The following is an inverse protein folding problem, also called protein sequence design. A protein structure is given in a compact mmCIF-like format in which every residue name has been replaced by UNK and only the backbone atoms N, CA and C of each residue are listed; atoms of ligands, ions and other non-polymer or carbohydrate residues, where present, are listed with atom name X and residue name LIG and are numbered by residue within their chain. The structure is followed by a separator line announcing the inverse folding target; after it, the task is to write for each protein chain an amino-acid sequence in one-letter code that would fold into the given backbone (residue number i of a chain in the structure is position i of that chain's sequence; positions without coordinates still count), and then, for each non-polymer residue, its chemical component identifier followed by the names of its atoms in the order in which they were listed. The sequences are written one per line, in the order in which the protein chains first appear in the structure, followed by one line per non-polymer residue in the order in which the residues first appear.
data_IF_482211519873
#
_entry.id   IF_482211519873
#
_cell.length_a   1.000
_cell.length_b   1.000
_cell.length_c   1.000
_cell.angle_alpha   90.00
_cell.angle_beta   90.00
_cell.angle_gamma   90.00
#
_symmetry.space_group_name_H-M   'P 1'
#
loop_
_entity.id
_entity.type
_entity.pdbx_description
1 polymer ?
#
# COMPACT_ATOMS: atom_id res chain seq x y z
N UNK A 1 23.50 17.70 1.66
CA UNK A 1 22.77 17.02 2.85
C UNK A 1 23.23 15.97 3.07
N UNK A 2 23.30 14.88 3.78
CA UNK A 2 23.58 13.43 4.15
C UNK A 2 22.32 12.58 4.15
N UNK A 3 22.72 11.25 4.54
CA UNK A 3 21.60 10.39 4.30
C UNK A 3 20.84 10.67 6.10
N UNK A 4 21.90 10.72 6.65
CA UNK A 4 21.15 11.25 8.17
C UNK A 4 20.02 12.36 8.55
N UNK A 5 20.39 12.94 7.86
CA UNK A 5 19.96 14.61 7.55
C UNK A 5 18.65 14.52 6.78
N UNK A 6 18.47 13.26 5.66
CA UNK A 6 17.39 13.10 4.78
C UNK A 6 16.37 12.56 5.95
N UNK A 7 16.84 11.02 6.52
CA UNK A 7 16.11 10.43 6.95
C UNK A 7 15.40 11.44 8.09
N UNK A 8 16.03 12.08 8.94
CA UNK A 8 15.39 13.41 9.96
C UNK A 8 13.98 14.25 9.47
N UNK A 9 14.58 14.95 7.80
CA UNK A 9 13.95 15.38 7.11
C UNK A 9 12.48 14.67 6.69
N UNK A 10 12.53 13.04 6.22
CA UNK A 10 11.65 12.49 5.71
C UNK A 10 10.57 12.03 6.92
N UNK A 11 11.15 12.28 8.14
CA UNK A 11 10.20 11.87 9.53
C UNK A 11 8.44 12.68 9.59
N UNK A 12 8.46 13.41 8.75
CA UNK A 12 7.08 14.11 8.73
C UNK A 12 6.24 13.48 7.66
N UNK A 13 6.76 12.95 7.00
CA UNK A 13 5.88 11.70 5.43
C UNK A 13 6.24 10.55 5.99
N UNK A 14 6.87 10.12 7.42
CA UNK A 14 6.30 8.92 7.72
C UNK A 14 4.78 8.54 7.85
N UNK A 15 4.58 7.37 7.19
CA UNK A 15 3.25 6.87 7.46
C UNK A 15 2.76 5.71 8.43
N UNK A 16 1.80 5.77 9.28
CA UNK A 16 1.56 4.64 9.77
C UNK A 16 0.62 3.71 9.04
N UNK A 17 0.90 2.43 8.65
CA UNK A 17 0.15 1.16 8.01
C UNK A 17 -0.04 0.24 9.30
N UNK A 18 -1.26 -0.11 8.47
CA UNK A 18 -2.11 -1.59 9.32
C UNK A 18 -2.07 -2.75 8.43
N UNK A 19 -0.71 -3.46 8.65
CA UNK A 19 -0.55 -4.78 8.44
C UNK A 19 -1.70 -6.50 8.31
N UNK A 20 -2.99 -6.68 7.99
CA UNK A 20 -3.22 -7.96 7.82
C UNK A 20 -2.44 -9.10 7.82
N UNK A 21 -2.59 -9.75 8.83
CA UNK A 21 -1.43 -11.15 9.01
C UNK A 21 -2.83 -12.32 9.86
N UNK A 22 -2.32 -13.42 9.54
CA UNK A 22 -3.34 -14.28 10.17
C UNK A 22 -3.59 -14.17 11.77
N UNK A 23 -4.85 -14.29 12.31
CA UNK A 23 -5.35 -14.13 13.38
C UNK A 23 -4.91 -15.46 14.74
N UNK A 24 -4.45 -15.06 15.57
CA UNK A 24 -4.65 -16.85 16.53
C UNK A 24 -6.15 -16.50 17.21
N UNK A 25 -6.26 -17.10 17.67
CA UNK A 25 -7.53 -17.60 18.89
C UNK A 25 -8.16 -16.47 19.99
N UNK A 26 -7.38 -16.27 20.21
CA UNK A 26 -6.89 -14.64 21.14
C UNK A 26 -6.94 -13.27 20.76
N UNK A 27 -7.32 -13.47 19.16
CA UNK A 27 -7.17 -11.74 18.42
C UNK A 27 -8.98 -11.66 18.25
N UNK A 28 -8.90 -10.82 17.74
CA UNK A 28 -10.16 -9.77 17.43
C UNK A 28 -9.67 -9.80 15.36
N UNK A 29 -10.93 -10.90 14.74
CA UNK A 29 -11.41 -10.95 13.61
C UNK A 29 -11.46 -9.46 12.73
N UNK A 30 -10.49 -8.95 12.22
CA UNK A 30 -10.69 -7.54 11.42
C UNK A 30 -11.08 -7.67 10.24
N UNK A 31 -10.25 -8.66 9.44
CA UNK A 31 -10.43 -9.40 7.93
C UNK A 31 -10.56 -10.84 7.48
N UNK A 32 -10.97 -11.21 6.54
CA UNK A 32 -10.64 -12.64 6.04
C UNK A 32 -10.22 -12.51 4.84
N UNK A 33 -9.53 -13.68 4.13
CA UNK A 33 -8.59 -13.54 3.40
C UNK A 33 -9.13 -15.07 2.46
N UNK A 34 -9.18 -14.81 1.20
CA UNK A 34 -9.41 -16.22 0.64
C UNK A 34 -8.82 -16.37 -0.68
N UNK A 35 -8.31 -17.07 -1.56
CA UNK A 35 -7.64 -17.39 -3.44
C UNK A 35 -8.61 -18.43 -3.49
N UNK A 36 -9.22 -19.08 -2.73
CA UNK A 36 -10.45 -20.25 -3.69
C UNK A 36 -11.99 -19.51 -4.31
N UNK A 37 -12.23 -18.13 -3.54
CA UNK A 37 -13.60 -17.44 -3.55
C UNK A 37 -13.27 -16.49 -4.78
N UNK A 38 -14.39 -16.26 -5.02
CA UNK A 38 -14.65 -14.88 -5.54
C UNK A 38 -14.35 -13.83 -5.09
N UNK A 39 -14.62 -13.71 -3.64
CA UNK A 39 -15.18 -12.72 -2.34
C UNK A 39 -13.14 -13.10 -2.24
N UNK A 40 -12.41 -12.23 -2.38
CA UNK A 40 -10.54 -12.59 -2.13
C UNK A 40 -10.79 -12.33 -0.94
N UNK A 41 -11.18 -10.79 -0.03
CA UNK A 41 -10.38 -9.99 1.04
C UNK A 41 -12.19 -9.74 1.41
N UNK A 42 -12.10 -9.39 2.66
CA UNK A 42 -13.25 -9.02 3.20
C UNK A 42 -12.52 -8.90 4.73
N UNK A 43 -12.93 -6.96 4.71
CA UNK A 43 -12.25 -6.13 6.03
C UNK A 43 -13.69 -5.08 6.15
N UNK A 44 -13.66 -4.93 7.73
CA UNK A 44 -13.99 -3.81 8.08
C UNK A 44 -13.25 -2.56 8.30
N UNK A 45 -13.81 -1.97 7.23
CA UNK A 45 -13.73 -0.49 7.16
C UNK A 45 -15.10 0.43 7.48
N UNK A 46 -14.44 1.58 7.81
CA UNK A 46 -16.02 2.38 8.20
C UNK A 46 -17.13 2.49 8.68
N UNK A 47 -16.51 1.30 9.84
CA UNK A 47 -17.91 0.83 10.59
C UNK A 47 -19.26 -0.07 9.66
N UNK A 48 -18.49 -0.61 8.43
CA UNK A 48 -19.04 -1.72 7.45
C UNK A 48 -18.26 -2.75 6.66
N UNK A 49 -19.19 -3.99 6.56
CA UNK A 49 -18.17 -4.95 6.04
C UNK A 49 -17.87 -4.67 4.35
N UNK A 50 -16.58 -4.64 4.06
CA UNK A 50 -16.43 -4.18 2.80
C UNK A 50 -15.66 -5.54 1.92
N UNK A 51 -15.80 -5.77 1.03
CA UNK A 51 -14.86 -6.90 0.31
C UNK A 51 -14.42 -6.81 -1.25
N UNK A 52 -13.34 -6.96 -1.53
CA UNK A 52 -12.59 -7.25 -2.89
C UNK A 52 -13.37 -8.42 -3.36
N UNK A 53 -14.23 -7.96 -4.74
CA UNK A 53 -14.59 -9.21 -5.37
C UNK A 53 -13.87 -9.33 -6.71
N UNK A 54 -13.30 -10.61 -7.15
CA UNK A 54 -12.74 -10.58 -8.79
C UNK A 54 -14.22 -11.24 -9.35
N UNK A 55 -14.10 -10.29 -10.53
CA UNK A 55 -15.55 -10.91 -11.20
C UNK A 55 -15.25 -10.86 -12.82
N UNK A 56 -14.77 -12.17 -13.91
CA UNK A 56 -14.24 -12.10 -15.02
C UNK A 56 -13.29 -11.45 -15.22
N UNK A 57 -12.35 -11.25 -14.49
CA UNK A 57 -10.68 -10.14 -14.71
C UNK A 57 -11.18 -9.51 -14.43
N UNK A 58 -12.14 -8.63 -13.52
CA UNK A 58 -12.38 -7.71 -12.97
C UNK A 58 -12.38 -7.21 -11.43
N UNK A 59 -11.88 -6.60 -10.82
CA UNK A 59 -11.92 -6.13 -9.41
C UNK A 59 -12.61 -4.75 -9.30
N UNK A 60 -13.35 -5.26 -8.00
CA UNK A 60 -14.45 -4.82 -7.02
C UNK A 60 -14.55 -4.55 -6.45
N UNK A 61 -14.29 -3.65 -5.14
CA UNK A 61 -14.51 -3.02 -4.04
C UNK A 61 -15.99 -2.64 -3.40
N UNK A 62 -16.37 -3.25 -2.50
CA UNK A 62 -18.21 -2.90 -2.61
C UNK A 62 -18.33 -3.28 -1.00
N UNK A 63 -19.41 -2.74 -0.45
CA UNK A 63 -20.05 -3.34 0.87
C UNK A 63 -20.48 -4.81 0.97
N UNK A 64 -20.37 -5.65 1.46
CA UNK A 64 -20.40 -6.62 1.48
C UNK A 64 -21.52 -7.29 3.10
N UNK A 65 -22.55 -8.03 3.32
CA UNK A 65 -23.37 -8.54 3.94
C UNK A 65 -22.90 -10.09 4.66
N UNK A 66 -21.45 -9.71 5.32
CA UNK A 66 -20.66 -10.70 6.39
C UNK A 66 -21.52 -11.97 6.68
N UNK A 67 -22.76 -12.36 7.03
CA UNK A 67 -23.84 -13.19 7.78
C UNK A 67 -23.93 -14.03 6.34
N UNK A 68 -23.50 -13.78 5.41
CA UNK A 68 -24.13 -14.53 3.98
C UNK A 68 -22.99 -14.87 3.32
N UNK A 69 -21.82 -14.81 4.10
CA UNK A 69 -20.51 -15.06 3.56
C UNK A 69 -19.77 -16.19 4.45
N UNK A 70 -19.40 -17.81 3.85
CA UNK A 70 -19.18 -18.69 4.26
C UNK A 70 -17.83 -18.41 4.88
N UNK A 71 -17.69 -17.79 5.81
CA UNK A 71 -15.98 -17.52 6.30
C UNK A 71 -15.17 -18.86 6.96
N UNK A 72 -15.97 -20.04 6.60
CA UNK A 72 -15.03 -21.28 6.90
C UNK A 72 -13.97 -21.40 6.40
N UNK A 73 -14.43 -20.59 5.05
CA UNK A 73 -13.41 -21.09 3.76
C UNK A 73 -12.23 -19.92 3.66
N UNK A 74 -12.60 -18.99 4.44
CA UNK A 74 -11.40 -18.11 4.75
C UNK A 74 -10.59 -18.34 6.08
N UNK A 75 -9.31 -17.63 5.63
CA UNK A 75 -8.27 -17.03 6.87
C UNK A 75 -8.68 -16.02 7.38
N UNK A 76 -9.09 -15.96 9.04
CA UNK A 76 -9.42 -15.23 9.58
C UNK A 76 -8.14 -14.18 9.93
N UNK A 77 -7.90 -12.98 9.50
CA UNK A 77 -7.20 -12.02 10.11
C UNK A 77 -7.28 -11.05 11.02
N UNK A 78 -6.33 -10.58 11.41
CA UNK A 78 -5.90 -9.55 12.77
C UNK A 78 -4.97 -7.78 12.07
N UNK A 79 -5.18 -7.47 12.49
CA UNK A 79 -4.31 -5.97 12.40
C UNK A 79 -2.93 -5.94 13.09
N UNK A 80 -2.26 -5.78 13.00
CA UNK A 80 -0.14 -5.47 13.45
C UNK A 80 -0.37 -3.60 12.20
N UNK A 81 0.19 -2.49 13.82
CA UNK A 81 0.25 -1.34 13.09
C UNK A 81 2.25 -1.56 12.60
N UNK A 82 2.65 -0.87 12.03
CA UNK A 82 3.60 -0.22 11.47
C UNK A 82 3.78 0.79 11.21
N UNK A 83 5.05 1.43 10.54
CA UNK A 83 5.66 2.59 10.17
C UNK A 83 6.37 2.66 8.90
N UNK A 84 5.85 3.20 7.85
CA UNK A 84 6.74 3.01 6.65
C UNK A 84 7.23 4.59 5.73
N UNK A 85 8.37 4.72 5.82
CA UNK A 85 9.31 5.28 5.23
C UNK A 85 8.76 6.01 3.89
N UNK A 86 8.55 6.83 3.31
CA UNK A 86 8.89 7.23 2.01
C UNK A 86 9.43 6.94 1.09
N UNK A 87 9.30 6.69 -0.22
CA UNK A 87 10.63 6.39 -1.34
C UNK A 87 10.72 7.40 -1.74
N UNK A 88 12.39 7.40 -2.47
CA UNK A 88 12.26 9.00 -3.37
C UNK A 88 11.44 9.64 -4.11
N UNK A 89 10.33 9.00 -4.66
CA UNK A 89 9.41 9.34 -5.34
C UNK A 89 8.14 10.51 -4.70
N UNK A 90 8.24 9.63 -3.69
CA UNK A 90 7.36 10.63 -2.99
C UNK A 90 8.04 11.66 -2.03
N UNK A 91 9.44 11.57 -1.81
CA UNK A 91 9.94 12.19 -1.39
C UNK A 91 10.41 13.77 -2.06
N UNK A 92 10.23 13.66 -3.77
CA UNK A 92 10.76 14.31 -4.41
C UNK A 92 8.59 15.40 -4.66
N UNK A 93 8.12 14.29 -4.84
CA UNK A 93 6.67 14.78 -4.75
C UNK A 93 6.02 16.02 -3.71
N UNK A 94 6.42 15.03 -2.35
CA UNK A 94 5.79 16.04 -1.07
C UNK A 94 6.99 16.13 -0.29
N UNK A 95 8.36 16.40 -0.04
CA UNK A 95 9.78 16.63 0.53
C UNK A 95 9.64 18.33 0.09
N UNK A 96 10.26 19.03 1.14
CA UNK A 96 10.72 19.82 1.18
C UNK A 96 11.63 20.33 0.12
N UNK A 97 12.04 21.58 0.03
CA UNK A 97 12.68 22.43 -1.30
C UNK A 97 14.17 21.58 -1.48
N UNK A 98 14.63 21.49 -0.01
CA UNK A 98 16.43 20.63 0.31
C UNK A 98 16.49 19.09 0.02
N UNK A 99 15.10 18.68 0.22
CA UNK A 99 14.89 17.37 -0.06
C UNK A 99 14.86 17.32 -1.74
N UNK A 100 14.04 17.86 -2.15
CA UNK A 100 14.32 18.00 -3.66
C UNK A 100 15.44 18.10 -4.42
N UNK A 101 16.13 19.40 -3.78
CA UNK A 101 17.53 19.76 -4.36
C UNK A 101 18.39 18.66 -4.12
N UNK A 102 18.39 18.09 -3.03
CA UNK A 102 19.13 17.42 -2.98
C UNK A 102 19.02 15.51 -3.72
N UNK A 103 18.34 15.28 -4.34
CA UNK A 103 17.55 14.05 -4.71
C UNK A 103 18.51 14.76 -6.52
N UNK A 104 17.72 15.86 -6.77
CA UNK A 104 17.94 16.23 -8.11
C UNK A 104 19.96 16.82 -8.12
N UNK A 105 20.60 16.83 -6.88
CA UNK A 105 21.77 17.23 -6.78
C UNK A 105 22.74 15.63 -6.74
N UNK A 106 21.92 14.93 -6.59
CA UNK A 106 22.59 13.56 -6.87
C UNK A 106 22.04 12.71 -7.81
N UNK A 107 21.88 13.15 -8.98
CA UNK A 107 21.38 12.98 -10.21
C UNK A 107 19.94 12.01 -10.22
N UNK A 108 19.05 12.08 -9.52
CA UNK A 108 17.49 11.87 -9.35
C UNK A 108 17.06 12.89 -10.47
N UNK A 109 16.13 12.41 -11.45
CA UNK A 109 15.40 12.92 -11.81
C UNK A 109 13.92 13.10 -12.01
N UNK A 110 13.24 13.78 -11.36
CA UNK A 110 11.65 14.29 -10.94
C UNK A 110 10.66 13.83 -11.95
N UNK A 111 11.62 13.85 -13.39
CA UNK A 111 10.48 13.85 -14.17
C UNK A 111 10.40 12.35 -15.10
N UNK A 112 11.39 11.49 -14.04
CA UNK A 112 11.52 10.27 -14.61
C UNK A 112 11.59 9.18 -13.37
N UNK A 113 10.45 8.34 -13.15
CA UNK A 113 10.24 7.22 -12.04
C UNK A 113 11.46 6.60 -12.36
N UNK A 114 11.58 6.01 -13.32
CA UNK A 114 12.62 5.25 -13.05
C UNK A 114 14.29 5.68 -13.12
N UNK A 115 14.41 6.40 -13.27
CA UNK A 115 15.54 7.20 -12.93
C UNK A 115 15.58 7.19 -11.22
N UNK A 116 14.30 7.52 -10.19
CA UNK A 116 14.59 7.37 -8.91
C UNK A 116 14.88 6.31 -8.31
N UNK A 117 14.02 5.21 -8.84
CA UNK A 117 14.18 3.93 -8.51
C UNK A 117 15.38 3.69 -8.59
N UNK A 118 16.47 3.93 -9.95
CA UNK A 118 17.64 3.09 -10.02
C UNK A 118 18.95 4.01 -9.05
N UNK A 119 18.17 4.89 -8.89
CA UNK A 119 18.89 6.43 -7.74
C UNK A 119 19.40 6.18 -6.31
N UNK A 120 20.67 5.65 -5.82
CA UNK A 120 20.74 4.93 -5.00
C UNK A 120 22.30 5.75 -4.28
N UNK A 121 21.90 5.94 -2.85
CA UNK A 121 22.72 5.78 -2.04
C UNK A 121 22.01 4.41 -1.50
N UNK A 122 22.51 3.05 -1.32
CA UNK A 122 21.56 2.13 -0.95
C UNK A 122 21.23 2.47 0.25
N UNK A 123 21.72 3.15 1.20
CA UNK A 123 21.20 3.22 2.85
C UNK A 123 19.82 3.85 3.08
N UNK A 124 19.37 4.74 1.81
CA UNK A 124 18.21 5.24 2.22
C UNK A 124 16.97 4.36 1.34
N UNK A 125 17.29 3.28 0.34
CA UNK A 125 16.59 2.70 -0.26
C UNK A 125 16.19 1.11 0.72
N UNK A 126 17.45 1.09 1.04
CA UNK A 126 17.35 -0.23 1.90
C UNK A 126 16.33 0.32 3.33
N UNK A 127 16.49 1.35 3.72
CA UNK A 127 15.49 1.67 5.04
C UNK A 127 14.05 1.86 4.66
N UNK A 128 13.74 2.14 3.63
CA UNK A 128 12.06 2.64 2.90
C UNK A 128 11.84 0.82 2.67
N UNK A 129 12.61 0.08 2.12
CA UNK A 129 12.37 -1.45 1.94
C UNK A 129 12.06 -2.14 3.04
N UNK A 130 12.97 -1.85 4.19
CA UNK A 130 13.17 -2.83 5.14
C UNK A 130 11.89 -2.02 6.14
N UNK A 131 10.96 -0.73 5.80
CA UNK A 131 10.27 -0.66 6.18
C UNK A 131 8.60 -1.00 5.94
N UNK A 132 8.84 -1.29 4.25
CA UNK A 132 7.32 -1.26 3.75
C UNK A 132 6.75 -2.47 3.43
N UNK A 133 5.58 -2.91 3.57
CA UNK A 133 5.40 -4.28 3.53
C UNK A 133 5.74 -5.34 2.31
N UNK A 134 5.66 -4.64 1.39
CA UNK A 134 6.02 -5.32 0.22
C UNK A 134 7.20 -6.18 -0.11
N UNK A 135 7.95 -5.62 0.76
CA UNK A 135 9.76 -6.30 0.96
C UNK A 135 9.85 -6.97 2.35
N UNK A 136 8.87 -7.34 3.24
CA UNK A 136 8.77 -8.31 4.32
C UNK A 136 8.66 -9.61 3.90
N UNK A 137 9.23 -10.53 4.43
CA UNK A 137 9.20 -11.62 4.45
C UNK A 137 7.74 -12.23 5.74
N UNK A 138 7.32 -11.44 6.24
CA UNK A 138 6.10 -11.53 7.07
C UNK A 138 5.09 -12.46 6.57
N UNK A 139 4.30 -13.37 7.08
CA UNK A 139 2.91 -13.55 6.16
C UNK A 139 1.59 -12.46 6.25
N UNK A 140 2.09 -11.83 5.69
CA UNK A 140 1.35 -10.36 5.12
C UNK A 140 0.13 -10.67 4.04
N UNK A 141 -0.97 -10.54 3.94
CA UNK A 141 -1.94 -10.41 3.10
C UNK A 141 -2.59 -9.27 2.54
N UNK A 142 -2.85 -8.32 3.54
CA UNK A 142 -2.84 -7.13 2.59
C UNK A 142 -2.10 -6.01 3.41
N UNK A 143 -1.94 -4.10 3.20
CA UNK A 143 -1.72 -3.83 4.37
C UNK A 143 -2.96 -2.32 4.09
N UNK A 144 -3.30 -1.53 5.34
CA UNK A 144 -4.37 -0.53 5.14
C UNK A 144 -3.25 1.12 4.77
N UNK A 145 -3.45 1.99 4.70
CA UNK A 145 -2.64 3.25 4.54
C UNK A 145 -1.41 2.57 4.11
N UNK A 146 -0.60 3.99 4.57
CA UNK A 146 0.82 4.14 4.60
C UNK A 146 1.18 4.76 2.51
N UNK A 147 2.46 4.54 2.33
CA UNK A 147 2.71 4.59 1.03
C UNK A 147 2.22 3.60 0.03
N UNK A 148 1.33 3.67 -1.54
CA UNK A 148 1.28 3.13 -2.07
C UNK A 148 3.03 2.61 -3.14
N UNK A 149 2.80 1.16 -3.62
CA UNK A 149 4.07 0.96 -4.17
C UNK A 149 4.05 1.95 -5.30
N UNK A 150 5.13 2.64 -6.02
CA UNK A 150 5.38 2.87 -7.10
C UNK A 150 6.00 1.85 -8.33
N UNK A 151 5.39 1.47 -9.05
CA UNK A 151 5.65 0.46 -9.87
C UNK A 151 6.00 1.02 -11.33
N UNK A 152 6.87 -0.20 -11.67
CA UNK A 152 7.79 0.59 -12.82
C UNK A 152 6.72 0.94 -14.25
N UNK A 153 5.95 0.24 -14.46
CA UNK A 153 4.42 0.88 -15.38
C UNK A 153 4.14 2.33 -15.26
N UNK A 154 4.16 2.44 -13.53
CA UNK A 154 3.60 4.48 -12.97
C UNK A 154 4.22 5.21 -14.20
N UNK A 155 3.57 5.88 -14.88
CA UNK A 155 4.34 7.13 -15.59
C UNK A 155 4.13 8.26 -14.50
N UNK A 156 2.86 8.36 -13.59
CA UNK A 156 2.09 9.23 -12.37
C UNK A 156 1.42 8.04 -11.17
N UNK A 157 2.19 8.15 -10.48
CA UNK A 157 1.26 7.04 -9.10
C UNK A 157 0.38 7.74 -8.96
N UNK A 158 -1.00 7.30 -8.87
CA UNK A 158 -2.40 7.77 -8.48
C UNK A 158 -2.42 8.23 -7.27
N UNK A 159 -1.80 7.85 -6.10
CA UNK A 159 -1.25 8.22 -4.78
C UNK A 159 -1.14 9.86 -4.60
N UNK A 160 -0.66 10.04 -6.14
CA UNK A 160 -0.27 11.96 -5.92
C UNK A 160 -1.41 12.99 -6.52
N UNK A 161 -2.35 12.29 -6.86
CA UNK A 161 -3.90 12.81 -7.09
C UNK A 161 -4.22 12.84 -5.66
N UNK A 162 -4.65 14.41 -5.65
CA UNK A 162 -5.20 14.87 -4.11
C UNK A 162 -6.55 13.94 -4.11
N UNK A 163 -6.97 14.17 -5.12
CA UNK A 163 -9.09 13.47 -5.22
C UNK A 163 -9.00 11.73 -4.98
N UNK A 164 -8.11 11.49 -4.84
CA UNK A 164 -7.36 9.87 -4.44
C UNK A 164 -7.44 9.95 -3.13
N UNK A 165 -7.75 8.72 -2.63
CA UNK A 165 -7.06 8.22 -1.13
C UNK A 165 -6.89 6.87 -1.39
N UNK A 166 -5.28 6.72 -1.11
CA UNK A 166 -4.80 5.45 -1.13
C UNK A 166 -5.54 4.60 0.10
N UNK A 167 -6.27 3.78 -0.34
CA UNK A 167 -6.76 2.69 1.26
C UNK A 167 -5.92 1.06 1.37
N UNK A 168 -5.78 0.53 0.43
CA UNK A 168 -5.29 -0.87 0.38
C UNK A 168 -4.44 -1.49 -0.73
N UNK A 169 -3.39 -2.04 -0.10
CA UNK A 169 -2.91 -3.18 -0.73
C UNK A 169 -3.07 -4.73 -0.44
N UNK A 170 -3.65 -5.39 -1.57
CA UNK A 170 -4.37 -6.65 -0.93
C UNK A 170 -3.58 -7.47 -2.17
N UNK A 171 -3.64 -8.71 -1.82
CA UNK A 171 -2.96 -10.41 -2.68
C UNK A 171 -1.32 -9.86 -2.24
N UNK A 172 -0.91 -9.77 -1.05
CA UNK A 172 0.74 -9.68 -0.69
C UNK A 172 1.15 -11.07 -0.64
N UNK A 173 0.56 -11.92 -0.55
CA UNK A 173 0.74 -13.30 -0.46
C UNK A 173 0.52 -14.38 -1.48
N UNK A 174 -0.43 -13.54 -2.41
CA UNK A 174 -0.82 -14.47 -3.72
C UNK A 174 -0.92 -13.55 -4.50
N UNK A 175 -0.49 -13.62 -5.71
CA UNK A 175 -0.47 -12.09 -6.61
C UNK A 175 -1.95 -12.69 -7.34
N UNK A 176 -2.75 -11.62 -7.64
CA UNK A 176 -2.54 -10.40 -8.46
C UNK A 176 -2.40 -9.40 -6.94
N UNK A 177 -1.68 -8.26 -7.13
CA UNK A 177 -1.27 -7.54 -6.39
C UNK A 177 -2.26 -6.68 -6.46
N UNK A 178 -3.36 -6.13 -5.43
CA UNK A 178 -4.74 -5.31 -5.58
C UNK A 178 -4.68 -4.02 -5.04
N UNK A 179 -4.26 -2.83 -5.60
CA UNK A 179 -4.58 -1.55 -5.02
C UNK A 179 -5.88 -1.08 -4.74
N UNK A 180 -6.48 -0.07 -3.86
CA UNK A 180 -8.06 0.21 -3.61
C UNK A 180 -7.57 1.60 -3.43
N UNK A 181 -8.46 2.33 -4.36
CA UNK A 181 -8.28 3.90 -3.73
C UNK A 181 -9.82 4.39 -3.95
N UNK A 182 -10.10 5.29 -2.85
CA UNK A 182 -11.30 5.99 -2.68
C UNK A 182 -11.30 7.36 -3.61
N UNK A 183 -11.85 7.40 -4.44
CA UNK A 183 -12.03 8.99 -5.17
C UNK A 183 -13.33 9.80 -4.28
N UNK A 184 -12.95 10.96 -4.03
CA UNK A 184 -13.57 11.85 -3.20
C UNK A 184 -14.43 12.18 -3.99
N UNK A 185 -14.84 12.77 -5.20
CA UNK A 185 -15.50 13.43 -5.93
C UNK A 185 -16.52 12.68 -6.32
N UNK A 186 -16.54 11.80 -6.41
CA UNK A 186 -17.43 10.67 -6.82
C UNK A 186 -17.51 9.88 -5.78
N UNK A 187 -17.37 9.47 -4.57
CA UNK A 187 -17.24 8.65 -3.33
C UNK A 187 -17.59 7.39 -3.99
N UNK A 188 -16.83 6.63 -5.00
CA UNK A 188 -16.54 5.23 -5.78
C UNK A 188 -15.20 5.10 -5.09
N UNK A 189 -14.80 3.55 -5.24
CA UNK A 189 -13.97 2.50 -4.70
C UNK A 189 -13.23 2.38 -6.23
N UNK A 190 -11.86 2.45 -6.11
CA UNK A 190 -11.10 2.43 -7.76
C UNK A 190 -10.28 0.80 -7.43
N UNK A 191 -10.30 0.38 -8.07
CA UNK A 191 -9.50 -1.61 -7.63
C UNK A 191 -8.58 -1.67 -8.78
N UNK A 192 -6.86 -1.58 -8.60
CA UNK A 192 -6.08 -1.38 -9.82
C UNK A 192 -5.21 -2.24 -9.41
N UNK A 193 -5.49 -3.59 -10.71
CA UNK A 193 -4.58 -4.74 -10.41
C UNK A 193 -2.79 -4.65 -11.14
N UNK A 194 -1.85 -5.01 -10.63
CA UNK A 194 -0.68 -4.63 -10.73
C UNK A 194 -0.13 -5.89 -10.79
N UNK A 195 1.08 -5.74 -11.79
CA UNK A 195 1.56 -6.81 -12.12
C UNK A 195 3.04 -6.82 -11.87
N UNK A 196 4.01 -7.57 -11.51
CA UNK A 196 5.46 -7.52 -11.50
C UNK A 196 5.75 -8.32 -12.76
#
# INVERSE_FOLDING_TARGET
MNIEQLREKAQPLIRKVLLFVSAQDSDEILAYASENESLRFVVKHADQWMGLKEDHDEFSFSPVMIETVDTSKYIPLTKRATEVYPPFETLMHYGDVKIQAWITENDGDKDDLSSLAAFAPDEYIDLWMDSHPMYSNDEIFAYEGGWAMIWPEDDEPMQWNEDLDFLFQIGLQDEPFIEVFYEKENEIYICMERNT
#
